data_IF_835967157728
#
_entry.id   IF_835967157728
#
_cell.length_a   1.000
_cell.length_b   1.000
_cell.length_c   1.000
_cell.angle_alpha   90.00
_cell.angle_beta   90.00
_cell.angle_gamma   90.00
#
_symmetry.space_group_name_H-M   'P 1'
#
loop_
_entity.id
_entity.type
_entity.pdbx_description
1 polymer ?
#
# COMPACT_ATOMS: atom_id res chain seq x y z
N UNK A 1 20.11 12.51 -17.73
CA UNK A 1 21.57 12.68 -16.67
C UNK A 1 21.17 12.11 -15.23
N UNK A 2 21.89 11.50 -14.74
CA UNK A 2 21.46 10.87 -13.29
C UNK A 2 21.72 12.63 -12.21
N UNK A 3 20.23 12.89 -11.20
CA UNK A 3 20.51 14.14 -10.70
C UNK A 3 21.50 14.47 -9.48
N UNK A 4 21.83 12.76 -9.17
CA UNK A 4 22.33 12.95 -7.89
C UNK A 4 23.86 12.58 -8.51
N UNK A 5 24.60 13.29 -7.79
CA UNK A 5 26.16 13.14 -8.50
C UNK A 5 27.02 11.89 -7.01
N UNK A 6 27.90 10.89 -7.90
CA UNK A 6 29.05 10.39 -7.03
C UNK A 6 29.65 10.96 -6.09
N UNK A 7 30.14 10.39 -4.33
CA UNK A 7 30.57 10.80 -4.13
C UNK A 7 29.57 12.44 -2.94
N UNK A 8 28.43 13.20 -3.64
CA UNK A 8 27.60 13.98 -2.90
C UNK A 8 26.85 13.27 -1.72
N UNK A 9 26.84 13.97 -0.61
CA UNK A 9 26.46 14.07 0.69
C UNK A 9 25.29 14.09 0.77
N UNK A 10 24.70 12.58 1.17
CA UNK A 10 23.27 13.43 1.42
C UNK A 10 22.78 12.87 2.65
N UNK A 11 22.07 13.69 3.49
CA UNK A 11 22.13 13.40 5.16
C UNK A 11 20.15 12.87 5.33
N UNK A 12 19.90 12.08 5.84
CA UNK A 12 18.26 11.78 6.36
C UNK A 12 18.04 11.75 7.55
N UNK A 13 17.01 12.83 8.05
CA UNK A 13 16.64 12.53 9.43
C UNK A 13 15.44 12.22 8.79
N UNK A 14 15.07 10.87 10.26
CA UNK A 14 14.75 9.66 10.36
C UNK A 14 14.91 8.60 9.39
N UNK A 15 16.37 8.28 9.09
CA UNK A 15 16.91 7.45 8.29
C UNK A 15 16.10 6.11 8.03
N UNK A 16 15.85 5.70 9.82
CA UNK A 16 15.21 4.41 9.73
C UNK A 16 13.82 4.30 9.70
N UNK A 17 13.09 4.93 8.81
CA UNK A 17 11.80 4.81 8.70
C UNK A 17 11.84 3.73 7.30
N UNK A 18 11.02 3.01 6.91
CA UNK A 18 10.69 2.04 5.83
C UNK A 18 11.18 2.85 4.45
N UNK A 19 10.10 3.33 4.44
CA UNK A 19 10.46 4.54 2.79
C UNK A 19 11.41 4.80 2.59
N UNK A 20 12.10 5.71 4.14
CA UNK A 20 13.59 6.43 3.73
C UNK A 20 14.34 5.76 3.55
N UNK A 21 14.81 4.43 4.61
CA UNK A 21 15.65 3.53 4.55
C UNK A 21 16.14 3.10 2.92
N UNK A 22 15.36 2.90 2.20
CA UNK A 22 14.85 2.09 0.92
C UNK A 22 15.77 3.67 -0.15
N UNK A 23 14.85 4.39 0.23
CA UNK A 23 15.91 6.05 -0.34
C UNK A 23 17.01 6.15 -0.29
N UNK A 24 17.88 5.82 0.44
CA UNK A 24 19.03 5.77 1.61
C UNK A 24 19.90 4.82 0.76
N UNK A 25 19.69 3.76 0.83
CA UNK A 25 20.63 2.70 0.23
C UNK A 25 20.07 2.47 -0.90
N UNK A 26 19.65 3.10 -1.97
CA UNK A 26 19.45 3.47 -3.40
C UNK A 26 20.23 4.59 -3.71
N UNK A 27 20.48 5.70 -3.16
CA UNK A 27 21.40 6.51 -3.22
C UNK A 27 23.08 5.97 -2.72
N UNK A 28 22.97 5.29 -2.18
CA UNK A 28 24.34 4.56 -1.14
C UNK A 28 25.05 3.44 -2.68
N UNK A 29 23.94 2.48 -3.42
CA UNK A 29 24.23 1.72 -4.52
C UNK A 29 24.68 2.69 -5.27
N UNK A 30 24.33 4.17 -5.89
CA UNK A 30 24.88 5.28 -6.62
C UNK A 30 25.90 5.61 -6.40
N UNK A 31 26.48 5.06 -5.29
CA UNK A 31 28.03 5.94 -4.74
C UNK A 31 27.98 7.23 -4.05
N UNK A 32 26.84 7.68 -4.00
CA UNK A 32 26.76 9.26 -2.90
C UNK A 32 27.26 8.62 -1.63
N UNK A 33 27.63 9.27 -0.73
CA UNK A 33 27.84 9.25 0.70
C UNK A 33 26.39 9.64 1.49
N UNK A 34 26.06 8.93 1.64
CA UNK A 34 25.11 9.17 2.84
C UNK A 34 24.95 8.57 4.15
N UNK A 35 24.53 9.56 5.09
CA UNK A 35 24.57 9.57 6.36
C UNK A 35 22.91 9.96 6.86
N UNK A 36 22.63 9.53 8.16
CA UNK A 36 21.80 9.87 9.08
C UNK A 36 21.31 10.41 10.15
N UNK A 37 20.18 9.83 10.80
CA UNK A 37 19.71 10.16 12.13
C UNK A 37 18.26 9.53 12.19
N UNK A 38 17.79 8.50 13.59
CA UNK A 38 16.80 7.95 13.69
C UNK A 38 16.82 8.00 15.43
N UNK A 39 15.70 8.63 15.88
CA UNK A 39 15.40 8.13 17.18
C UNK A 39 16.30 7.57 18.18
N UNK A 40 16.03 6.11 17.29
CA UNK A 40 16.55 4.48 18.03
C UNK A 40 16.69 3.66 17.31
N UNK A 41 18.03 2.77 17.93
CA UNK A 41 18.55 1.54 17.06
C UNK A 41 17.19 0.73 16.40
N UNK A 42 17.19 0.68 15.70
CA UNK A 42 16.15 -0.40 14.86
C UNK A 42 16.89 -1.35 14.26
N UNK A 43 16.28 -2.60 13.60
CA UNK A 43 16.53 -3.83 12.66
C UNK A 43 17.22 -2.82 11.43
N UNK A 44 16.63 -2.38 10.84
CA UNK A 44 16.70 -1.44 9.89
C UNK A 44 17.71 -0.88 9.92
N UNK A 45 17.63 0.57 11.04
CA UNK A 45 18.90 1.27 11.03
C UNK A 45 20.35 0.37 11.26
N UNK A 46 20.42 -0.94 11.53
CA UNK A 46 21.55 -1.76 11.84
C UNK A 46 21.76 -2.42 10.11
N UNK A 47 20.94 -2.50 9.59
CA UNK A 47 20.92 -3.01 7.99
C UNK A 47 21.67 -1.67 7.58
N UNK A 48 21.29 -0.86 7.61
CA UNK A 48 22.08 0.59 6.61
C UNK A 48 23.52 1.07 7.21
N UNK A 49 23.85 0.51 7.97
CA UNK A 49 24.95 0.34 8.99
C UNK A 49 25.80 -0.59 8.30
N UNK A 50 25.13 -1.95 8.21
CA UNK A 50 25.96 -3.19 7.49
C UNK A 50 26.26 -2.33 6.03
N UNK A 51 25.65 -1.39 5.86
CA UNK A 51 25.66 -1.24 4.02
C UNK A 51 26.72 -0.04 4.31
N UNK A 52 27.62 0.58 5.10
CA UNK A 52 28.54 1.49 5.30
C UNK A 52 27.96 3.37 5.39
N UNK A 53 26.60 3.01 6.04
CA UNK A 53 25.67 4.44 6.15
C UNK A 53 25.91 4.75 7.49
N UNK A 54 26.41 6.55 7.40
CA UNK A 54 26.95 6.58 8.76
C UNK A 54 25.44 6.78 9.67
N UNK A 55 24.76 6.78 10.97
CA UNK A 55 24.10 6.51 11.97
C UNK A 55 24.07 7.38 13.28
N UNK A 56 23.22 8.65 13.12
CA UNK A 56 23.06 8.79 14.92
C UNK A 56 22.00 8.82 15.33
N UNK A 57 22.17 8.46 16.47
CA UNK A 57 20.98 8.52 17.58
C UNK A 57 20.73 9.69 17.84
N UNK A 58 18.99 10.10 17.89
CA UNK A 58 18.88 11.55 18.47
C UNK A 58 19.37 12.88 17.70
N UNK A 59 17.81 13.52 17.34
CA UNK A 59 18.61 14.85 16.66
C UNK A 59 19.24 15.79 17.55
N UNK A 60 20.08 16.34 16.79
CA UNK A 60 20.95 17.85 17.09
C UNK A 60 21.64 18.11 16.26
N UNK A 61 21.51 19.38 16.62
CA UNK A 61 21.94 20.47 15.27
C UNK A 61 23.45 20.26 14.89
N UNK A 62 24.31 19.50 16.15
CA UNK A 62 25.69 19.36 15.38
C UNK A 62 25.82 18.14 14.09
N UNK A 63 24.89 17.45 13.72
CA UNK A 63 24.77 16.60 13.30
C UNK A 63 24.73 16.68 11.71
N UNK A 64 24.26 18.09 11.56
CA UNK A 64 24.13 18.73 10.07
C UNK A 64 25.52 19.01 9.97
N UNK A 65 26.77 18.78 9.08
CA UNK A 65 27.80 18.96 8.97
C UNK A 65 28.25 19.71 8.07
N UNK A 66 29.42 20.88 7.60
CA UNK A 66 29.39 21.53 6.65
C UNK A 66 29.48 20.68 5.34
N UNK A 67 29.72 19.67 4.99
CA UNK A 67 29.97 18.80 4.01
C UNK A 67 28.76 18.13 3.55
N UNK A 68 27.51 18.16 4.39
CA UNK A 68 26.70 17.90 3.95
C UNK A 68 25.90 18.78 2.31
N UNK A 69 25.57 17.85 1.27
CA UNK A 69 25.17 18.77 -0.02
C UNK A 69 23.62 18.70 0.22
N UNK A 70 23.12 17.80 0.64
CA UNK A 70 21.31 17.64 0.59
C UNK A 70 20.55 16.95 2.03
N UNK A 71 19.83 17.58 2.82
CA UNK A 71 19.31 17.10 3.58
C UNK A 71 17.63 16.72 3.02
N UNK A 72 17.36 15.33 3.61
CA UNK A 72 16.49 14.99 2.94
C UNK A 72 15.88 14.21 4.93
N UNK A 73 13.82 14.99 4.36
CA UNK A 73 13.20 14.82 5.53
C UNK A 73 11.56 14.06 5.54
N UNK A 74 11.25 13.65 6.29
CA UNK A 74 9.54 13.31 5.71
C UNK A 74 8.75 14.12 6.42
N UNK A 75 7.67 14.43 6.20
CA UNK A 75 6.43 15.09 7.26
C UNK A 75 5.90 14.36 8.20
N UNK A 76 7.05 13.70 8.91
CA UNK A 76 6.71 13.54 10.60
C UNK A 76 7.89 14.44 11.25
N UNK A 77 8.69 14.98 10.74
CA UNK A 77 9.40 16.26 11.09
C UNK A 77 8.95 17.46 11.16
N UNK A 78 8.75 17.88 11.87
CA UNK A 78 8.43 19.06 13.05
C UNK A 78 9.95 20.09 11.99
N UNK A 79 8.60 21.61 11.90
CA UNK A 79 10.12 22.80 11.11
C UNK A 79 10.74 23.09 12.98
N UNK A 80 10.62 22.73 13.87
CA UNK A 80 11.23 23.05 15.03
C UNK A 80 12.35 21.64 15.45
N UNK A 81 12.58 20.84 14.60
CA UNK A 81 13.58 19.99 14.59
C UNK A 81 14.98 20.77 14.61
N UNK A 82 15.76 19.77 15.41
CA UNK A 82 16.81 21.29 15.64
C UNK A 82 17.91 20.63 14.42
N UNK A 83 17.88 19.75 13.69
CA UNK A 83 18.67 19.62 12.34
C UNK A 83 18.11 19.98 10.98
N UNK A 84 16.57 19.81 10.88
CA UNK A 84 16.30 20.60 9.99
C UNK A 84 16.47 22.56 10.05
N UNK A 85 16.11 22.90 11.66
CA UNK A 85 16.58 24.06 11.77
C UNK A 85 18.00 24.39 11.60
N UNK A 86 19.12 23.49 11.68
CA UNK A 86 20.73 23.31 11.30
C UNK A 86 20.74 23.81 9.99
N UNK A 87 20.17 22.71 8.93
CA UNK A 87 20.37 22.52 7.62
C UNK A 87 20.48 24.08 7.42
N UNK A 88 18.90 25.07 7.31
CA UNK A 88 18.02 25.95 7.03
C UNK A 88 19.37 27.38 7.58
N UNK A 89 19.66 27.16 8.67
CA UNK A 89 21.05 27.78 8.90
C UNK A 89 22.08 27.75 8.22
N UNK A 90 22.44 26.97 7.87
CA UNK A 90 23.91 26.70 6.98
C UNK A 90 23.67 26.76 5.38
N UNK A 91 22.22 27.18 5.01
CA UNK A 91 21.70 27.41 3.66
C UNK A 91 22.24 25.91 2.90
N UNK A 92 21.84 24.60 3.55
CA UNK A 92 21.80 23.59 3.11
C UNK A 92 20.19 23.23 2.28
N UNK A 93 19.88 22.98 0.88
CA UNK A 93 19.28 22.35 0.32
C UNK A 93 17.97 21.12 1.33
N UNK A 94 17.22 21.45 1.42
CA UNK A 94 16.00 20.32 1.85
C UNK A 94 15.19 19.97 0.91
N UNK A 95 14.39 18.98 0.85
CA UNK A 95 13.86 17.91 -0.08
C UNK A 95 13.09 16.73 1.18
N UNK A 96 11.62 17.02 0.81
CA UNK A 96 10.97 16.01 0.96
C UNK A 96 11.05 14.59 0.64
N UNK A 97 10.80 13.51 1.16
CA UNK A 97 11.17 11.87 0.68
C UNK A 97 10.22 11.94 -0.33
N UNK A 98 9.06 12.52 -0.61
CA UNK A 98 8.05 12.47 -1.93
C UNK A 98 9.02 12.57 -3.41
N UNK A 99 9.55 13.86 -3.02
CA UNK A 99 10.17 14.56 -4.00
C UNK A 99 11.28 13.66 -4.58
N UNK A 100 12.11 13.38 -3.32
CA UNK A 100 13.11 12.41 -3.58
C UNK A 100 12.95 11.04 -4.47
N UNK A 101 11.94 10.41 -3.95
CA UNK A 101 11.31 9.41 -5.02
C UNK A 101 10.94 9.81 -6.29
N UNK A 102 10.45 11.06 -6.69
CA UNK A 102 9.94 11.37 -7.66
C UNK A 102 11.46 11.63 -8.52
N UNK A 103 12.42 12.41 -8.14
CA UNK A 103 13.77 12.28 -8.54
C UNK A 103 14.52 11.19 -8.89
N UNK A 104 14.27 10.15 -8.39
CA UNK A 104 14.47 8.98 -8.71
C UNK A 104 14.29 7.96 -9.54
N UNK A 105 12.90 8.15 -9.68
CA UNK A 105 11.91 7.72 -10.98
C UNK A 105 11.87 8.35 -11.95
N UNK A 106 12.58 9.64 -11.97
CA UNK A 106 12.50 10.28 -13.29
C UNK A 106 14.10 9.91 -14.29
N UNK A 107 14.98 8.90 -13.65
CA UNK A 107 15.86 8.41 -14.20
C UNK A 107 15.87 7.10 -14.71
N UNK A 108 14.42 6.88 -14.68
CA UNK A 108 14.51 5.24 -15.14
C UNK A 108 12.75 5.52 -16.72
N UNK A 109 13.57 5.54 -17.88
CA UNK A 109 12.59 5.23 -18.56
C UNK A 109 11.28 4.31 -18.81
N UNK A 110 11.26 3.08 -18.08
CA UNK A 110 10.18 2.31 -17.66
C UNK A 110 9.80 1.98 -16.63
N UNK A 111 9.32 3.69 -16.04
CA UNK A 111 8.85 3.71 -14.35
C UNK A 111 6.94 3.43 -14.55
N UNK A 112 6.66 3.03 -13.24
CA UNK A 112 5.44 2.41 -13.17
C UNK A 112 5.00 3.13 -11.75
N UNK A 113 3.90 4.45 -11.94
CA UNK A 113 3.42 4.63 -10.23
C UNK A 113 2.01 4.25 -10.49
N UNK A 114 1.63 3.66 -8.71
CA UNK A 114 0.57 2.63 -8.53
C UNK A 114 -0.33 3.65 -7.55
N UNK A 115 -1.14 4.72 -8.45
CA UNK A 115 -1.93 5.11 -7.29
C UNK A 115 -3.28 4.63 -7.38
N UNK A 116 -4.31 4.80 -5.97
CA UNK A 116 -5.01 4.91 -5.64
C UNK A 116 -5.55 4.80 -4.35
N UNK A 117 -7.03 5.01 -3.86
CA UNK A 117 -7.14 4.74 -2.24
C UNK A 117 -6.53 3.74 -1.78
N UNK A 118 -6.98 1.98 -2.27
CA UNK A 118 -7.20 1.31 -1.99
C UNK A 118 -6.40 0.31 -3.07
N UNK A 119 -5.62 -1.01 -2.75
CA UNK A 119 -5.10 -1.90 -3.69
C UNK A 119 -3.92 -1.24 -3.99
N UNK A 120 -3.25 -0.67 -4.23
CA UNK A 120 -1.48 0.44 -4.16
C UNK A 120 -0.35 -1.26 -3.92
N UNK A 121 -0.40 -1.29 -2.61
CA UNK A 121 0.59 -2.05 -2.27
C UNK A 121 0.23 -3.53 -3.03
N UNK A 122 -0.57 -4.28 -3.09
CA UNK A 122 -1.12 -5.25 -3.69
C UNK A 122 -0.57 -5.53 -5.62
N UNK A 123 -1.26 -4.44 -6.02
CA UNK A 123 -0.97 -3.92 -7.20
C UNK A 123 0.78 -3.88 -7.57
N UNK A 124 1.21 -2.84 -6.59
CA UNK A 124 2.77 -2.34 -7.08
C UNK A 124 3.33 -4.12 -6.31
N UNK A 125 2.94 -5.00 -6.10
CA UNK A 125 3.53 -6.55 -5.81
C UNK A 125 3.21 -7.31 -6.71
N UNK A 126 1.84 -7.04 -7.43
CA UNK A 126 1.58 -8.04 -8.68
C UNK A 126 2.54 -7.40 -9.95
N UNK A 127 2.40 -5.93 -9.81
CA UNK A 127 3.55 -5.80 -11.24
C UNK A 127 5.09 -5.75 -10.98
N UNK A 128 5.28 -6.13 -9.48
CA UNK A 128 7.15 -6.69 -9.18
C UNK A 128 7.16 -7.96 -9.74
N UNK A 129 6.19 -8.77 -9.60
CA UNK A 129 6.08 -10.15 -10.22
C UNK A 129 6.50 -10.12 -11.05
N UNK A 130 5.74 -9.67 -11.95
CA UNK A 130 5.43 -9.59 -13.25
C UNK A 130 6.96 -9.17 -13.85
N UNK A 131 7.45 -8.44 -13.29
CA UNK A 131 8.64 -7.64 -13.74
C UNK A 131 9.70 -8.55 -13.49
N UNK A 132 9.62 -9.31 -12.38
CA UNK A 132 10.82 -10.37 -12.03
C UNK A 132 10.77 -11.76 -13.13
N UNK A 133 9.31 -12.07 -12.68
CA UNK A 133 9.36 -13.07 -13.78
C UNK A 133 9.56 -12.72 -14.77
N UNK A 134 9.72 -11.47 -15.77
CA UNK A 134 10.31 -11.29 -17.00
C UNK A 134 11.62 -11.48 -17.03
N UNK A 135 12.44 -11.14 -15.45
CA UNK A 135 14.05 -11.25 -15.74
C UNK A 135 13.83 -9.99 -16.54
N UNK A 136 13.52 -8.83 -15.95
CA UNK A 136 14.16 -6.91 -16.00
C UNK A 136 15.18 -6.77 -15.08
N UNK A 137 15.10 -7.37 -14.13
CA UNK A 137 15.88 -6.59 -12.59
C UNK A 137 15.57 -5.22 -12.68
N UNK A 138 14.39 -5.17 -12.00
CA UNK A 138 14.01 -3.64 -11.82
C UNK A 138 14.23 -3.31 -10.25
N UNK A 139 14.28 -1.95 -10.40
CA UNK A 139 14.43 -1.35 -9.06
C UNK A 139 12.66 -1.28 -8.35
N UNK A 140 12.09 -1.95 -7.40
CA UNK A 140 11.09 -2.13 -6.68
C UNK A 140 11.13 -1.54 -5.46
N UNK A 141 9.91 -0.06 -5.04
CA UNK A 141 9.89 -0.02 -3.94
C UNK A 141 7.78 -0.56 -3.49
N UNK A 142 7.77 -1.22 -2.97
CA UNK A 142 6.67 -1.49 -2.27
C UNK A 142 6.34 -1.29 -0.85
N UNK A 143 5.02 -0.94 -0.68
CA UNK A 143 4.45 -0.32 0.97
C UNK A 143 4.56 -1.51 1.90
N UNK A 144 4.54 -2.90 1.96
CA UNK A 144 4.57 -3.73 2.40
C UNK A 144 6.16 -4.89 1.85
N UNK A 145 6.04 -5.83 2.81
CA UNK A 145 7.15 -6.94 2.46
C UNK A 145 6.46 -7.54 1.02
N UNK A 146 7.63 -7.88 0.10
CA UNK A 146 7.45 -8.39 -0.93
C UNK A 146 8.07 -10.49 -0.51
N UNK A 147 6.71 -11.27 -0.34
CA UNK A 147 8.04 -12.81 0.17
C UNK A 147 9.15 -13.05 -0.76
N UNK A 148 8.91 -12.27 -2.58
CA UNK A 148 9.91 -13.39 -3.46
C UNK A 148 11.33 -12.29 -2.96
N UNK A 149 10.75 -11.20 -2.98
CA UNK A 149 12.00 -10.56 -2.34
C UNK A 149 12.58 -10.49 -0.91
N UNK A 150 12.14 -10.64 -0.22
CA UNK A 150 12.04 -10.78 1.43
C UNK A 150 12.28 -9.32 1.81
N UNK A 151 11.79 -8.27 1.60
CA UNK A 151 11.84 -7.24 1.45
C UNK A 151 10.25 -5.94 1.03
N UNK A 152 10.75 -4.56 1.67
CA UNK A 152 9.82 -4.13 0.85
C UNK A 152 10.71 -2.76 -0.44
N UNK A 153 12.26 -3.31 -0.59
CA UNK A 153 12.78 -2.56 -1.86
C UNK A 153 13.74 -3.93 -2.26
N UNK A 154 13.95 -3.64 -3.53
CA UNK A 154 14.40 -4.21 -4.37
C UNK A 154 15.74 -3.25 -5.17
N UNK A 155 16.94 -3.23 -5.22
CA UNK A 155 17.50 -2.27 -6.32
C UNK A 155 17.82 -2.98 -7.16
N UNK A 156 17.46 -2.55 -8.44
CA UNK A 156 17.51 -2.87 -9.83
C UNK A 156 18.29 -2.25 -10.91
N UNK A 157 19.49 -2.86 -11.88
CA UNK A 157 20.04 -1.62 -12.65
C UNK A 157 19.78 -1.68 -13.86
N UNK A 158 18.54 -2.24 -14.21
CA UNK A 158 17.69 -1.89 -15.26
C UNK A 158 16.65 -0.53 -15.38
N UNK A 159 16.33 -0.20 -16.56
CA UNK A 159 15.35 0.73 -16.72
C UNK A 159 13.89 0.70 -16.07
N UNK A 160 13.57 -0.66 -15.33
CA UNK A 160 12.12 -0.63 -14.87
C UNK A 160 12.36 -0.08 -13.72
N UNK A 161 11.42 0.48 -13.35
CA UNK A 161 11.16 1.03 -11.59
C UNK A 161 9.77 0.91 -10.92
N UNK A 162 9.72 0.26 -10.41
CA UNK A 162 7.70 0.42 -9.70
C UNK A 162 7.64 0.82 -8.53
N UNK A 163 6.93 1.61 -8.16
CA UNK A 163 6.49 2.39 -6.75
C UNK A 163 5.24 2.36 -6.42
N UNK A 164 4.79 2.55 -5.78
CA UNK A 164 3.15 3.12 -4.80
C UNK A 164 3.49 4.32 -4.87
N UNK A 165 2.54 5.18 -5.21
CA UNK A 165 2.23 6.56 -5.76
C UNK A 165 1.04 7.36 -4.43
N UNK A 166 1.53 7.41 -3.12
CA UNK A 166 0.52 7.98 -2.41
C UNK A 166 -0.11 9.62 -2.74
N UNK A 167 -1.18 9.22 -2.29
CA UNK A 167 -2.28 10.60 -2.50
C UNK A 167 -1.79 11.47 -1.78
N UNK A 168 -1.91 11.22 -0.35
CA UNK A 168 -1.48 11.95 0.68
C UNK A 168 -0.84 13.12 0.61
N UNK A 169 -0.95 14.37 0.99
CA UNK A 169 -0.57 15.70 0.95
C UNK A 169 0.18 15.39 -0.38
N UNK A 170 -0.24 15.44 -1.33
CA UNK A 170 -0.31 15.25 -2.83
C UNK A 170 1.01 14.49 -3.08
N UNK A 171 2.09 13.73 -2.54
CA UNK A 171 3.20 13.43 -2.20
C UNK A 171 3.34 12.61 -3.69
N UNK A 172 2.35 11.95 -4.54
CA UNK A 172 2.22 11.52 -6.08
C UNK A 172 2.71 12.50 -7.30
N UNK A 173 2.50 13.69 -6.75
CA UNK A 173 2.72 14.86 -7.73
C UNK A 173 3.97 15.19 -8.28
N UNK A 174 4.83 14.51 -7.16
CA UNK A 174 6.22 14.71 -7.12
C UNK A 174 6.92 13.37 -8.54
N UNK A 175 5.65 12.84 -8.67
CA UNK A 175 6.29 11.83 -9.72
C UNK A 175 5.76 12.04 -11.42
N UNK A 176 6.95 11.22 -12.21
CA UNK A 176 6.92 11.84 -13.63
C UNK A 176 6.72 10.24 -14.02
N UNK A 177 5.81 9.07 -14.02
CA UNK A 177 6.18 8.00 -14.75
C UNK A 177 5.60 7.75 -15.62
N UNK A 178 6.25 6.94 -16.64
CA UNK A 178 6.44 6.54 -17.63
C UNK A 178 4.80 5.49 -17.88
N UNK A 179 4.14 5.02 -16.68
CA UNK A 179 2.89 4.41 -16.89
C UNK A 179 2.46 4.80 -14.98
N UNK A 180 1.41 5.94 -15.57
CA UNK A 180 0.10 5.74 -14.50
C UNK A 180 -0.77 4.90 -13.81
N UNK A 181 -0.91 4.47 -12.43
CA UNK A 181 -2.07 3.23 -12.90
C UNK A 181 -2.99 3.82 -11.68
N UNK A 182 -4.47 4.04 -11.87
CA UNK A 182 -5.17 4.72 -10.98
C UNK A 182 -5.99 3.82 -10.80
N UNK A 183 -6.35 3.08 -9.89
CA UNK A 183 -7.11 1.82 -8.99
C UNK A 183 -8.38 2.22 -8.87
N UNK A 184 -8.40 3.41 -7.96
CA UNK A 184 -10.07 3.99 -7.89
C UNK A 184 -9.85 5.58 -7.27
N UNK A 185 -11.05 5.86 -6.61
CA UNK A 185 -10.98 7.24 -6.17
C UNK A 185 -12.26 7.59 -5.45
N UNK A 186 -11.25 7.28 -3.81
CA UNK A 186 -12.83 7.03 -2.87
C UNK A 186 -12.60 8.27 -1.80
N UNK A 187 -12.97 8.72 -0.93
CA UNK A 187 -13.31 9.63 0.45
C UNK A 187 -12.24 9.01 1.22
N UNK A 188 -10.63 9.73 1.22
CA UNK A 188 -10.08 9.05 1.95
C UNK A 188 -9.48 10.07 2.53
N UNK A 189 -8.16 10.54 3.74
CA UNK A 189 -7.44 11.58 3.84
C UNK A 189 -8.18 12.98 4.04
N UNK A 190 -9.25 13.02 4.52
CA UNK A 190 -10.22 13.99 4.58
C UNK A 190 -9.41 15.37 5.57
N UNK A 191 -8.68 14.78 6.23
CA UNK A 191 -8.19 15.91 6.67
C UNK A 191 -7.04 16.84 5.99
N UNK A 192 -6.73 16.18 5.31
CA UNK A 192 -6.05 16.94 3.97
C UNK A 192 -7.25 17.54 3.09
N UNK A 193 -7.49 16.27 2.19
CA UNK A 193 -8.22 16.87 1.27
C UNK A 193 -9.62 17.53 1.32
N UNK A 194 -10.37 17.17 2.50
CA UNK A 194 -11.29 18.35 2.96
C UNK A 194 -13.14 17.46 1.64
N UNK A 195 -12.77 17.10 0.89
CA UNK A 195 -14.13 16.33 0.32
C UNK A 195 -13.60 15.81 -0.94
N UNK A 196 -14.19 15.16 -1.90
CA UNK A 196 -13.92 13.91 -2.36
C UNK A 196 -13.62 14.89 -4.01
N UNK A 197 -14.33 15.73 -4.27
CA UNK A 197 -13.62 17.46 -5.14
C UNK A 197 -12.22 17.28 -5.70
N UNK A 198 -11.75 17.86 -4.15
CA UNK A 198 -10.50 18.00 -3.95
C UNK A 198 -9.33 16.68 -4.20
N UNK A 199 -9.85 15.82 -3.62
CA UNK A 199 -9.06 14.02 -3.94
C UNK A 199 -9.34 14.53 -5.63
N UNK A 200 -10.22 14.02 -6.23
CA UNK A 200 -10.33 13.74 -8.36
C UNK A 200 -9.43 14.73 -8.68
N UNK A 201 -9.81 15.91 -7.96
CA UNK A 201 -8.49 17.13 -9.00
C UNK A 201 -6.99 16.69 -8.55
N UNK A 202 -7.12 16.21 -7.54
CA UNK A 202 -5.57 15.63 -7.06
C UNK A 202 -5.16 14.12 -8.11
N UNK A 203 -5.60 13.86 -8.40
CA UNK A 203 -6.12 12.27 -9.56
C UNK A 203 -5.79 12.95 -10.47
N UNK A 204 -6.49 13.62 -10.89
CA UNK A 204 -6.61 14.05 -12.34
C UNK A 204 -4.96 15.01 -12.30
N UNK A 205 -4.55 15.78 -11.93
CA UNK A 205 -3.18 16.28 -11.30
C UNK A 205 -2.07 15.28 -12.05
N UNK A 206 -2.15 14.06 -10.81
CA UNK A 206 -1.52 13.41 -10.91
C UNK A 206 -1.37 12.68 -12.39
N UNK A 207 -2.62 12.21 -12.86
CA UNK A 207 -3.11 11.69 -14.60
C UNK A 207 -1.91 12.24 -15.19
N UNK A 208 -2.15 13.83 -15.05
CA UNK A 208 -1.47 14.96 -16.11
C UNK A 208 0.62 14.99 -16.12
N UNK A 209 0.85 14.35 -15.07
CA UNK A 209 2.50 14.01 -14.79
C UNK A 209 2.66 13.05 -15.65
N UNK A 210 2.03 12.17 -16.47
CA UNK A 210 2.42 11.02 -17.71
C UNK A 210 2.66 11.66 -18.47
N UNK A 211 3.79 11.50 -19.26
CA UNK A 211 4.36 12.07 -20.56
C UNK A 211 3.41 11.82 -21.45
N UNK A 212 4.13 12.40 -22.84
CA UNK A 212 3.01 12.14 -24.36
C UNK A 212 3.15 10.61 -24.80
N UNK A 213 4.53 10.00 -24.79
CA UNK A 213 4.72 8.95 -24.68
C UNK A 213 4.40 7.85 -23.61
N UNK A 214 3.57 8.20 -22.73
CA UNK A 214 3.36 7.14 -21.40
C UNK A 214 1.90 6.77 -21.88
N UNK A 215 1.32 6.39 -20.42
CA UNK A 215 -0.04 6.21 -20.32
C UNK A 215 -0.51 5.52 -19.19
N UNK A 216 -1.73 6.18 -19.25
CA UNK A 216 -2.51 6.04 -17.78
C UNK A 216 -3.68 5.25 -17.99
N UNK A 217 -3.28 3.99 -16.75
CA UNK A 217 -3.90 2.67 -16.65
C UNK A 217 -5.04 2.94 -15.51
N UNK A 218 -6.86 2.92 -16.30
CA UNK A 218 -7.20 3.07 -15.01
C UNK A 218 -8.51 2.41 -15.17
N UNK A 219 -9.05 2.49 -13.82
CA UNK A 219 -10.43 1.28 -13.80
C UNK A 219 -11.75 2.38 -14.36
N UNK A 220 -12.57 1.64 -14.99
CA UNK A 220 -13.50 2.18 -16.04
C UNK A 220 -14.95 2.20 -14.34
N UNK A 221 -14.43 1.71 -13.50
CA UNK A 221 -15.96 2.37 -12.64
C UNK A 221 -15.85 3.36 -11.71
N UNK A 222 -14.65 3.85 -11.77
CA UNK A 222 -14.53 5.03 -11.41
C UNK A 222 -15.81 5.98 -11.94
N UNK A 223 -16.77 6.73 -10.98
CA UNK A 223 -17.50 7.34 -11.51
C UNK A 223 -17.20 8.78 -12.20
N UNK A 224 -17.44 9.07 -13.16
CA UNK A 224 -17.53 10.31 -13.90
C UNK A 224 -15.72 10.11 -14.79
N UNK A 225 -14.57 8.95 -14.98
CA UNK A 225 -13.70 8.13 -15.33
C UNK A 225 -13.05 9.40 -16.25
N UNK A 226 -14.42 9.90 -17.37
CA UNK A 226 -14.00 11.28 -17.91
C UNK A 226 -12.90 12.22 -17.88
N UNK A 227 -13.55 12.82 -16.23
CA UNK A 227 -13.15 13.83 -15.74
C UNK A 227 -12.01 13.75 -15.65
N UNK A 228 -11.28 12.60 -15.13
CA UNK A 228 -10.13 12.25 -14.45
C UNK A 228 -9.06 12.44 -15.64
N UNK A 229 -9.86 12.16 -16.71
CA UNK A 229 -8.76 11.82 -18.27
C UNK A 229 -8.69 12.88 -19.39
N UNK A 230 -9.68 13.70 -18.85
CA UNK A 230 -9.72 14.63 -19.88
C UNK A 230 -8.18 15.80 -20.02
N UNK A 231 -8.17 16.16 -21.36
CA UNK A 231 -7.08 16.84 -21.68
C UNK A 231 -5.87 16.40 -21.60
N UNK A 232 -5.21 14.83 -21.49
CA UNK A 232 -4.50 14.11 -21.21
C UNK A 232 -3.84 14.48 -22.44
N UNK A 233 -2.06 13.87 -22.61
CA UNK A 233 -2.02 14.29 -23.84
C UNK A 233 -1.27 12.64 -24.64
N UNK A 234 -1.37 12.15 -22.99
CA UNK A 234 -0.48 10.05 -23.16
C UNK A 234 -1.86 9.01 -23.59
N UNK A 235 -1.07 8.14 -23.60
CA UNK A 235 -2.37 6.91 -23.63
C UNK A 235 -3.30 6.69 -22.84
N UNK A 236 -4.65 6.50 -22.36
CA UNK A 236 -5.43 6.52 -21.83
C UNK A 236 -5.83 4.70 -21.94
N UNK A 237 -5.75 3.55 -20.82
CA UNK A 237 -6.80 2.21 -21.38
C UNK A 237 -7.17 2.32 -19.93
N UNK A 238 -8.24 1.83 -20.32
CA UNK A 238 -9.24 1.42 -18.96
C UNK A 238 -9.41 -0.19 -18.81
N UNK A 239 -9.71 -0.07 -17.40
CA UNK A 239 -9.40 -1.83 -16.85
C UNK A 239 -10.87 -1.80 -16.44
N UNK A 240 -11.51 -3.28 -16.18
CA UNK A 240 -12.76 -3.65 -15.53
C UNK A 240 -12.85 -4.89 -15.67
N UNK A 241 -14.03 -5.33 -15.11
CA UNK A 241 -14.93 -6.38 -15.38
C UNK A 241 -16.25 -6.16 -16.19
N UNK A 242 -16.36 -5.37 -16.05
CA UNK A 242 -17.97 -5.03 -17.26
C UNK A 242 -17.22 -4.66 -18.91
N UNK A 243 -18.67 -4.69 -19.66
CA UNK A 243 -18.21 -4.68 -21.07
C UNK A 243 -17.94 -3.25 -21.08
N UNK A 244 -16.85 -3.05 -21.94
CA UNK A 244 -16.38 -1.69 -22.94
C UNK A 244 -14.67 -0.84 -22.45
N UNK A 245 -14.39 -2.18 -21.07
CA UNK A 245 -13.52 -1.52 -20.69
C UNK A 245 -12.11 -1.93 -22.06
N UNK A 246 -10.84 -1.51 -22.03
CA UNK A 246 -9.56 -2.31 -23.15
C UNK A 246 -9.35 -3.05 -22.43
N UNK A 247 -9.28 -3.18 -20.89
CA UNK A 247 -8.64 -4.67 -20.54
C UNK A 247 -9.66 -5.18 -19.75
N UNK A 248 -9.83 -6.67 -20.19
CA UNK A 248 -11.45 -6.93 -19.52
C UNK A 248 -10.95 -8.27 -18.90
N UNK A 249 -11.67 -8.89 -17.66
CA UNK A 249 -11.46 -9.96 -17.17
C UNK A 249 -13.19 -10.85 -17.61
N UNK A 250 -12.64 -11.84 -18.03
CA UNK A 250 -14.05 -12.55 -18.43
C UNK A 250 -14.06 -13.94 -17.69
N UNK A 251 -14.77 -15.25 -18.08
CA UNK A 251 -15.21 -16.00 -17.50
C UNK A 251 -14.56 -16.60 -16.09
N UNK A 252 -14.58 -15.82 -15.45
CA UNK A 252 -13.93 -15.70 -13.68
C UNK A 252 -14.02 -17.16 -13.22
N UNK A 253 -13.43 -18.06 -12.53
CA UNK A 253 -14.07 -18.91 -11.78
C UNK A 253 -13.32 -18.78 -10.77
N UNK A 254 -14.15 -19.15 -9.33
CA UNK A 254 -13.76 -19.31 -8.13
C UNK A 254 -13.17 -20.26 -7.48
N UNK A 255 -12.53 -20.58 -7.15
CA UNK A 255 -11.74 -22.31 -6.56
C UNK A 255 -12.33 -22.57 -4.97
N UNK A 256 -12.86 -23.41 -4.32
CA UNK A 256 -13.10 -23.68 -3.13
C UNK A 256 -11.72 -23.52 -2.53
N UNK A 257 -10.50 -23.29 -2.65
CA UNK A 257 -9.34 -22.79 -2.01
C UNK A 257 -8.79 -21.24 -1.80
N UNK A 258 -10.07 -20.35 -2.81
CA UNK A 258 -9.93 -18.85 -2.92
C UNK A 258 -8.96 -18.12 -3.65
N UNK A 259 -8.24 -19.49 -5.00
CA UNK A 259 -7.95 -18.93 -5.74
C UNK A 259 -8.91 -18.40 -7.11
N UNK A 260 -8.44 -18.11 -8.21
CA UNK A 260 -9.44 -17.02 -9.22
C UNK A 260 -8.63 -17.74 -10.91
N UNK A 261 -9.23 -18.21 -11.35
CA UNK A 261 -8.62 -18.40 -12.65
C UNK A 261 -9.66 -17.69 -13.45
N UNK A 262 -9.16 -16.97 -14.69
CA UNK A 262 -9.83 -15.61 -15.56
C UNK A 262 -9.32 -15.65 -17.01
N UNK A 263 -9.69 -15.50 -17.74
CA UNK A 263 -9.72 -14.85 -19.06
C UNK A 263 -9.32 -13.29 -18.83
N UNK A 264 -8.15 -12.84 -20.09
CA UNK A 264 -7.68 -11.34 -20.23
C UNK A 264 -7.92 -11.58 -21.42
N UNK A 265 -9.04 -10.11 -22.14
CA UNK A 265 -9.44 -9.60 -23.05
C UNK A 265 -8.57 -8.45 -23.34
N UNK A 266 -8.13 -7.84 -24.17
CA UNK A 266 -7.27 -6.60 -24.55
C UNK A 266 -8.11 -6.39 -26.36
N UNK A 267 -8.69 -4.97 -25.53
CA UNK A 267 -9.13 -4.71 -26.76
C UNK A 267 -10.21 -5.55 -28.04
N UNK A 268 -10.98 -6.45 -26.79
CA UNK A 268 -11.75 -7.38 -27.38
C UNK A 268 -11.25 -8.57 -27.92
N UNK A 269 -9.96 -8.69 -28.02
CA UNK A 269 -9.43 -10.16 -28.35
C UNK A 269 -8.79 -10.48 -26.91
N UNK A 270 -8.79 -12.04 -27.25
CA UNK A 270 -8.18 -12.91 -25.95
C UNK A 270 -6.86 -12.87 -25.51
N UNK A 271 -5.84 -12.00 -24.72
CA UNK A 271 -4.75 -11.39 -24.36
C UNK A 271 -4.21 -12.96 -23.92
N UNK A 272 -4.74 -13.89 -23.11
CA UNK A 272 -4.42 -15.02 -21.97
C UNK A 272 -5.38 -15.62 -21.06
N UNK A 273 -4.80 -17.15 -20.85
CA UNK A 273 -5.93 -17.43 -19.53
C UNK A 273 -4.82 -17.11 -18.42
N UNK A 274 -5.63 -16.69 -16.92
CA UNK A 274 -4.60 -16.38 -16.15
C UNK A 274 -4.99 -17.24 -14.56
N UNK A 275 -4.46 -17.11 -13.62
CA UNK A 275 -4.38 -17.87 -12.45
C UNK A 275 -3.64 -17.18 -11.31
N UNK A 276 -4.53 -16.82 -10.29
CA UNK A 276 -4.16 -16.27 -9.49
C UNK A 276 -4.30 -16.95 -7.81
N UNK A 277 -3.48 -16.84 -7.16
CA UNK A 277 -3.17 -17.83 -5.98
C UNK A 277 -3.86 -16.59 -4.28
N UNK A 278 -4.31 -15.68 -4.57
CA UNK A 278 -4.97 -15.04 -4.03
C UNK A 278 -6.53 -14.22 -4.25
N UNK A 279 -7.53 -14.58 -3.26
CA UNK A 279 -9.53 -14.72 -3.42
C UNK A 279 -9.52 -12.88 -3.79
N UNK A 280 -10.61 -13.12 -3.98
CA UNK A 280 -11.10 -11.65 -4.47
C UNK A 280 -11.69 -10.95 -5.72
N UNK A 281 -12.56 -10.48 -6.30
CA UNK A 281 -12.67 -9.97 -7.65
C UNK A 281 -11.88 -8.67 -7.48
N UNK A 282 -11.19 -7.99 -6.41
CA UNK A 282 -10.11 -6.81 -5.85
C UNK A 282 -9.25 -7.18 -6.58
N UNK A 283 -8.75 -8.29 -6.62
CA UNK A 283 -7.74 -8.58 -6.53
C UNK A 283 -7.43 -9.32 -8.10
N UNK A 284 -8.56 -9.35 -8.89
CA UNK A 284 -8.92 -9.57 -10.13
C UNK A 284 -9.04 -8.29 -11.02
N UNK A 285 -9.21 -7.13 -10.27
CA UNK A 285 -8.76 -6.11 -10.73
C UNK A 285 -7.24 -5.40 -10.71
N UNK A 286 -6.92 -5.89 -9.48
CA UNK A 286 -5.55 -5.27 -8.93
C UNK A 286 -4.26 -6.34 -10.36
N UNK A 287 -5.04 -7.28 -10.54
CA UNK A 287 -4.36 -8.07 -11.50
C UNK A 287 -4.43 -7.62 -13.08
N UNK A 288 -5.40 -7.46 -13.69
CA UNK A 288 -5.63 -6.36 -14.61
C UNK A 288 -4.88 -5.22 -15.05
N UNK A 289 -4.87 -4.04 -13.67
CA UNK A 289 -4.24 -2.90 -13.42
C UNK A 289 -2.90 -3.41 -14.17
N UNK A 290 -1.72 -4.89 -13.34
CA UNK A 290 -0.83 -4.71 -13.21
C UNK A 290 -0.55 -5.43 -14.74
N UNK A 291 -1.09 -6.54 -15.32
CA UNK A 291 -1.34 -7.07 -16.87
C UNK A 291 -0.78 -5.70 -17.73
N UNK A 292 -2.22 -4.58 -17.58
CA UNK A 292 -2.22 -3.89 -18.91
C UNK A 292 -1.00 -2.86 -18.87
N UNK A 293 -0.10 -2.18 -17.29
CA UNK A 293 0.99 -1.50 -17.09
C UNK A 293 1.96 -2.69 -17.60
N UNK A 294 2.57 -3.40 -17.28
CA UNK A 294 3.13 -4.24 -17.67
C UNK A 294 3.80 -4.42 -19.58
N UNK A 295 1.87 -4.95 -20.13
CA UNK A 295 2.33 -4.98 -21.32
C UNK A 295 2.81 -3.54 -22.22
N UNK A 296 2.21 -2.33 -21.28
CA UNK A 296 2.80 -1.10 -21.71
C UNK A 296 4.17 -0.76 -22.02
N UNK A 297 4.71 -1.52 -20.97
CA UNK A 297 6.54 -1.57 -21.04
C UNK A 297 6.77 -2.64 -21.55
N UNK A 298 6.11 -3.18 -23.00
CA UNK A 298 6.35 -4.55 -23.74
C UNK A 298 6.76 -5.50 -23.15
N UNK A 299 6.41 -6.12 -21.95
CA UNK A 299 6.24 -6.86 -21.41
C UNK A 299 5.58 -8.31 -22.07
N UNK A 300 5.65 -9.59 -22.05
CA UNK A 300 4.65 -10.24 -22.84
C UNK A 300 3.70 -10.90 -21.89
N UNK A 301 2.52 -11.49 -22.62
CA UNK A 301 1.37 -12.35 -21.72
C UNK A 301 2.05 -13.70 -20.94
N UNK A 302 3.02 -13.88 -21.65
CA UNK A 302 3.54 -15.59 -20.82
C UNK A 302 4.27 -15.09 -20.13
N UNK A 303 4.85 -14.00 -19.55
CA UNK A 303 5.70 -13.58 -18.43
C UNK A 303 4.79 -12.75 -17.30
N UNK A 304 3.23 -11.84 -17.99
CA UNK A 304 2.42 -11.70 -16.98
C UNK A 304 2.02 -13.01 -16.52
N UNK A 305 1.45 -13.74 -16.90
CA UNK A 305 1.19 -15.18 -16.39
C UNK A 305 2.12 -15.75 -15.28
N UNK A 306 3.18 -15.65 -15.69
CA UNK A 306 4.21 -16.32 -14.57
C UNK A 306 4.05 -15.74 -13.80
N UNK A 307 4.70 -14.64 -13.81
CA UNK A 307 4.92 -13.68 -12.34
C UNK A 307 3.43 -13.67 -11.68
N UNK A 308 1.87 -13.56 -11.69
CA UNK A 308 0.55 -13.79 -11.26
C UNK A 308 0.40 -15.06 -11.01
N UNK A 309 1.12 -16.05 -11.22
CA UNK A 309 1.22 -17.03 -11.01
C UNK A 309 1.88 -17.27 -9.68
N UNK A 310 3.26 -16.66 -9.48
CA UNK A 310 4.13 -16.54 -8.67
C UNK A 310 3.32 -15.82 -7.12
N UNK A 311 2.62 -14.97 -7.34
CA UNK A 311 2.39 -14.09 -6.35
C UNK A 311 1.27 -15.05 -5.64
N UNK A 312 1.57 -14.77 -4.09
CA UNK A 312 1.05 -15.85 -3.36
C UNK A 312 0.29 -14.68 -2.19
N UNK A 313 0.29 -12.93 -2.67
CA UNK A 313 -0.08 -12.31 -2.01
C UNK A 313 1.16 -11.02 -1.02
N UNK A 314 0.76 -10.37 -0.63
CA UNK A 314 1.83 -9.05 0.33
C UNK A 314 1.65 -9.38 2.09
N UNK A 315 2.55 -9.23 2.63
CA UNK A 315 2.25 -9.39 4.14
C UNK A 315 1.30 -8.53 4.53
N UNK A 316 0.33 -9.18 5.28
CA UNK A 316 -0.91 -8.03 5.82
C UNK A 316 -2.20 -8.00 5.23
N UNK A 317 -1.98 -8.62 3.97
CA UNK A 317 -2.78 -8.52 2.53
C UNK A 317 -3.42 -9.83 2.57
N UNK A 318 -4.67 -9.92 3.09
CA UNK A 318 -5.52 -11.37 3.14
C UNK A 318 -4.70 -12.41 3.17
N UNK A 319 -3.44 -12.41 4.26
CA UNK A 319 -2.44 -13.24 4.79
C UNK A 319 -2.72 -14.53 5.61
N UNK A 320 -2.45 -15.75 5.49
CA UNK A 320 -3.00 -16.32 6.18
C UNK A 320 -1.43 -16.75 6.98
N UNK A 321 -2.00 -16.61 8.29
CA UNK A 321 -1.06 -16.46 9.52
C UNK A 321 -0.79 -18.24 10.12
N UNK A 322 -1.65 -19.07 9.90
CA UNK A 322 -1.67 -20.04 10.42
C UNK A 322 -2.91 -20.80 10.65
N UNK A 323 -3.26 -22.16 11.51
CA UNK A 323 -4.27 -22.69 11.76
C UNK A 323 -3.91 -23.31 12.86
N UNK A 324 -4.88 -23.24 14.26
CA UNK A 324 -4.60 -23.87 15.40
C UNK A 324 -6.14 -24.48 15.97
N UNK A 325 -6.21 -25.63 16.06
CA UNK A 325 -7.23 -26.66 16.22
C UNK A 325 -8.22 -26.72 14.68
N UNK A 326 -8.10 -26.67 13.98
CA UNK A 326 -9.27 -26.39 13.11
C UNK A 326 -9.61 -25.12 12.42
N UNK A 327 -8.93 -24.18 13.14
CA UNK A 327 -9.49 -22.66 13.11
C UNK A 327 -8.29 -21.67 12.59
N UNK A 328 -8.10 -21.64 11.07
CA UNK A 328 -7.37 -20.61 10.21
C UNK A 328 -7.49 -19.33 11.15
N UNK A 329 -6.87 -18.86 10.86
CA UNK A 329 -5.79 -17.52 11.00
C UNK A 329 -5.49 -16.55 9.76
N UNK A 330 -6.32 -15.62 9.21
CA UNK A 330 -5.83 -14.50 8.39
C UNK A 330 -5.58 -13.19 8.79
N UNK A 331 -4.53 -12.18 8.54
CA UNK A 331 -4.50 -10.75 8.72
C UNK A 331 -4.71 -9.99 7.51
N UNK A 332 -5.80 -8.75 7.77
CA UNK A 332 -5.50 -8.33 6.64
C UNK A 332 -5.05 -6.36 7.27
N UNK A 333 -4.32 -5.79 6.50
CA UNK A 333 -4.69 -4.05 7.29
C UNK A 333 -5.81 -3.77 6.72
N UNK A 334 -6.58 -3.85 5.76
CA UNK A 334 -7.90 -3.05 5.87
C UNK A 334 -7.86 -2.28 6.97
N UNK A 335 -8.39 -1.17 6.66
CA UNK A 335 -8.71 0.11 7.85
C UNK A 335 -9.68 1.01 6.98
N UNK A 336 -9.96 0.57 6.03
CA UNK A 336 -11.42 1.83 5.18
C UNK A 336 -12.69 0.68 4.75
N UNK A 337 -13.62 1.14 5.41
CA UNK A 337 -14.97 0.77 5.05
C UNK A 337 -14.93 -0.50 3.71
N UNK A 338 -14.54 0.32 2.81
CA UNK A 338 -14.48 -0.57 1.53
C UNK A 338 -13.46 -1.66 1.38
N UNK A 339 -12.05 -1.32 1.67
CA UNK A 339 -11.16 -3.02 1.79
C UNK A 339 -12.10 -3.88 3.25
N UNK A 340 -12.89 -2.90 3.97
CA UNK A 340 -13.21 -4.07 5.23
C UNK A 340 -14.48 -5.68 4.14
N UNK A 341 -14.86 -4.33 3.59
CA UNK A 341 -15.89 -5.25 2.61
C UNK A 341 -15.76 -5.80 1.76
N UNK A 342 -14.44 -5.88 1.54
CA UNK A 342 -13.41 -6.27 0.01
C UNK A 342 -12.89 -7.48 0.68
N UNK A 343 -12.24 -7.29 2.25
CA UNK A 343 -11.65 -8.21 2.86
C UNK A 343 -12.69 -9.58 3.36
N UNK A 344 -13.96 -9.27 3.77
CA UNK A 344 -15.49 -10.10 3.73
C UNK A 344 -15.55 -11.10 2.82
N UNK A 345 -16.05 -10.13 2.10
CA UNK A 345 -16.08 -11.04 0.61
C UNK A 345 -15.29 -11.72 0.28
N UNK A 346 -14.09 -11.47 0.58
CA UNK A 346 -12.90 -12.83 -0.02
C UNK A 346 -12.61 -13.94 1.12
N UNK A 347 -13.11 -13.45 2.30
CA UNK A 347 -13.58 -14.41 2.95
C UNK A 347 -14.06 -15.50 3.00
N UNK A 348 -15.63 -14.90 2.31
CA UNK A 348 -16.39 -15.88 1.35
C UNK A 348 -16.43 -16.45 0.70
N UNK A 349 -15.13 -16.05 0.03
CA UNK A 349 -15.01 -17.54 -1.31
C UNK A 349 -14.23 -18.72 -0.69
N UNK A 350 -13.50 -18.57 0.63
CA UNK A 350 -13.07 -19.75 1.23
C UNK A 350 -13.72 -20.73 2.00
N UNK A 351 -13.95 -21.81 1.81
CA UNK A 351 -14.54 -22.84 2.26
C UNK A 351 -14.43 -22.20 4.54
N UNK A 352 -15.07 -22.02 4.93
CA UNK A 352 -15.05 -21.95 6.66
C UNK A 352 -16.52 -22.10 7.15
N UNK A 353 -16.85 -22.22 8.54
CA UNK A 353 -18.06 -22.25 8.67
C UNK A 353 -18.39 -20.84 9.51
N UNK A 354 -17.72 -20.35 10.16
CA UNK A 354 -17.86 -18.91 10.55
C UNK A 354 -16.98 -18.23 10.85
N UNK A 355 -17.17 -16.68 10.09
CA UNK A 355 -16.06 -15.70 10.11
C UNK A 355 -16.43 -14.76 10.87
N UNK A 356 -15.06 -14.89 11.75
CA UNK A 356 -14.56 -14.18 13.43
C UNK A 356 -13.95 -13.22 12.46
N UNK A 357 -14.66 -11.49 12.60
CA UNK A 357 -14.00 -10.46 12.62
C UNK A 357 -12.92 -9.88 13.89
N UNK A 358 -12.07 -9.45 14.03
CA UNK A 358 -11.56 -8.76 15.04
C UNK A 358 -11.09 -7.59 14.07
N UNK A 359 -11.39 -6.27 14.47
CA UNK A 359 -11.22 -5.07 14.00
C UNK A 359 -10.68 -3.93 14.71
N UNK A 360 -9.86 -3.44 14.16
CA UNK A 360 -8.98 -2.00 14.71
C UNK A 360 -9.24 -1.46 14.39
N UNK A 361 -10.17 -0.20 14.99
CA UNK A 361 -10.19 1.19 13.83
C UNK A 361 -8.94 1.67 13.96
N UNK A 362 -8.24 2.16 13.13
CA UNK A 362 -7.07 3.24 12.65
C UNK A 362 -7.48 4.59 12.66
N UNK A 363 -7.32 5.84 13.45
CA UNK A 363 -7.31 6.73 14.12
C UNK A 363 -8.53 7.20 14.77
N UNK A 364 -8.82 8.49 15.22
CA UNK A 364 -10.31 8.89 15.98
C UNK A 364 -11.08 9.55 14.95
N UNK A 365 -10.14 10.40 13.99
CA UNK A 365 -10.58 11.00 12.88
C UNK A 365 -11.29 10.18 11.82
N UNK A 366 -10.52 9.31 11.52
CA UNK A 366 -11.27 8.24 10.29
C UNK A 366 -12.14 7.64 11.36
N UNK A 367 -12.56 7.03 12.32
CA UNK A 367 -13.25 6.12 12.65
C UNK A 367 -14.49 7.64 13.25
N UNK A 368 -14.59 8.21 13.08
CA UNK A 368 -15.57 9.28 13.67
C UNK A 368 -16.36 9.86 12.33
N UNK A 369 -15.40 10.40 11.22
CA UNK A 369 -15.75 10.36 9.82
C UNK A 369 -16.46 9.74 9.19
N UNK A 370 -15.89 7.91 9.06
CA UNK A 370 -17.00 7.35 8.22
C UNK A 370 -17.32 6.33 9.46
N UNK A 371 -17.87 6.88 10.60
CA UNK A 371 -18.64 6.58 11.30
C UNK A 371 -19.68 5.45 11.19
N UNK A 372 -21.15 6.50 10.22
CA UNK A 372 -21.83 4.93 9.39
C UNK A 372 -21.69 4.35 8.26
N UNK A 373 -20.64 4.67 7.42
CA UNK A 373 -20.14 3.62 7.05
C UNK A 373 -19.36 2.16 7.10
N UNK A 374 -18.30 2.60 8.86
CA UNK A 374 -18.19 1.53 9.14
C UNK A 374 -19.45 0.72 9.77
N UNK A 375 -20.34 1.32 10.02
CA UNK A 375 -21.71 0.43 10.74
C UNK A 375 -22.05 -0.86 9.82
N UNK A 376 -22.25 -0.76 8.62
CA UNK A 376 -22.23 -1.05 7.22
C UNK A 376 -21.53 -1.79 6.92
N UNK A 377 -19.99 -1.64 7.07
CA UNK A 377 -18.44 -2.66 6.67
C UNK A 377 -18.95 -3.98 6.67
N UNK A 378 -19.39 -4.34 8.11
CA UNK A 378 -19.45 -6.02 8.23
C UNK A 378 -20.55 -7.06 8.04
N UNK A 379 -21.18 -6.26 6.87
CA UNK A 379 -22.30 -7.30 6.53
C UNK A 379 -22.22 -8.87 6.31
N UNK A 380 -20.85 -8.98 5.73
CA UNK A 380 -19.88 -10.12 5.62
C UNK A 380 -19.13 -11.05 6.37
N UNK A 381 -19.41 -10.59 7.85
CA UNK A 381 -18.99 -11.31 9.06
C UNK A 381 -19.99 -11.94 9.86
N UNK A 382 -20.28 -13.01 10.30
CA UNK A 382 -21.03 -13.43 11.51
C UNK A 382 -20.74 -12.97 12.92
N UNK A 383 -19.47 -12.69 13.34
CA UNK A 383 -18.83 -12.57 14.90
C UNK A 383 -17.91 -11.47 14.40
N UNK A 384 -18.21 -9.95 15.07
CA UNK A 384 -17.25 -9.48 15.06
C UNK A 384 -17.07 -8.44 16.79
N UNK A 385 -15.79 -8.16 16.79
CA UNK A 385 -15.07 -7.71 17.77
C UNK A 385 -14.15 -6.80 17.08
N UNK A 386 -14.67 -5.28 18.23
CA UNK A 386 -13.99 -4.53 17.95
C UNK A 386 -13.07 -4.38 18.95
N UNK A 387 -11.84 -3.82 19.13
CA UNK A 387 -10.33 -3.46 19.99
C UNK A 387 -10.52 -1.86 19.65
N UNK A 388 -9.41 -1.75 20.97
CA UNK A 388 -9.47 -0.12 21.56
C UNK A 388 -8.97 0.51 19.80
N UNK A 389 -9.25 1.49 19.48
CA UNK A 389 -8.63 3.03 18.89
C UNK A 389 -7.37 2.30 18.21
N UNK A 390 -6.68 2.80 17.13
CA UNK A 390 -5.24 3.33 17.44
C UNK A 390 -4.68 4.08 17.02
N UNK A 391 -4.25 5.02 18.09
CA UNK A 391 -4.58 6.49 18.15
C UNK A 391 -3.52 7.20 16.66
N UNK A 392 -2.80 6.27 16.55
CA UNK A 392 -1.56 6.07 15.50
C UNK A 392 -0.70 7.79 16.48
N UNK A 393 -1.13 8.81 15.80
CA UNK A 393 -0.64 10.51 15.99
C UNK A 393 -1.93 11.47 16.60
N UNK A 394 -2.49 11.05 16.69
CA UNK A 394 -3.68 11.66 16.75
C UNK A 394 -3.95 11.34 18.71
N UNK A 395 -4.76 12.26 19.38
CA UNK A 395 -5.02 12.53 20.58
C UNK A 395 -6.70 12.19 20.56
N UNK A 396 -6.86 11.43 21.92
CA UNK A 396 -8.22 10.93 21.90
C UNK A 396 -9.18 12.00 22.50
N UNK A 397 -9.94 12.92 21.98
CA UNK A 397 -10.76 14.24 22.37
C UNK A 397 -12.27 13.34 23.19
N UNK A 398 -11.97 12.36 23.46
CA UNK A 398 -13.48 11.70 23.55
C UNK A 398 -14.35 11.62 22.92
N UNK A 399 -14.89 11.85 21.95
CA UNK A 399 -15.99 11.93 20.63
C UNK A 399 -16.30 11.10 19.97
N UNK A 400 -15.21 9.95 20.21
CA UNK A 400 -15.64 8.47 19.47
C UNK A 400 -14.84 7.61 20.34
N UNK A 401 -15.47 6.48 20.14
CA UNK A 401 -15.09 5.34 21.24
C UNK A 401 -14.93 3.77 20.57
N UNK A 402 -14.20 3.02 20.61
CA UNK A 402 -14.53 1.55 20.15
C UNK A 402 -16.14 0.70 20.47
N UNK A 403 -16.41 1.79 21.60
CA UNK A 403 -17.49 0.58 21.89
C UNK A 403 -18.36 1.62 21.22
N UNK A 404 -18.92 2.80 20.93
CA UNK A 404 -19.75 3.36 20.07
C UNK A 404 -19.68 2.94 18.76
N UNK A 405 -18.41 2.10 18.26
CA UNK A 405 -18.77 1.77 16.93
C UNK A 405 -19.51 0.23 17.14
N UNK A 406 -18.78 -0.13 17.99
CA UNK A 406 -19.59 -2.00 18.00
C UNK A 406 -21.03 -1.71 18.73
N UNK A 407 -21.92 -0.67 18.68
CA UNK A 407 -23.21 -0.36 19.26
C UNK A 407 -23.60 0.27 17.76
N UNK A 408 -22.93 0.89 17.07
CA UNK A 408 -23.51 1.36 15.55
C UNK A 408 -23.65 0.04 14.68
N UNK A 409 -22.77 -0.74 14.26
CA UNK A 409 -22.71 -2.22 14.01
C UNK A 409 -23.67 -3.03 14.42
N UNK A 410 -23.95 -3.21 16.08
CA UNK A 410 -25.08 -4.12 16.16
C UNK A 410 -26.59 -3.44 16.35
N UNK A 411 -26.58 -1.83 15.87
CA UNK A 411 -27.89 -0.94 15.15
C UNK A 411 -28.00 -1.35 13.80
N UNK A 412 -27.05 -2.18 13.33
CA UNK A 412 -27.03 -2.24 11.69
C UNK A 412 -27.62 -3.40 11.47
N UNK A 413 -27.74 -4.70 12.52
CA UNK A 413 -28.54 -6.02 12.88
C UNK A 413 -26.94 -6.92 12.99
N UNK A 414 -26.15 -6.90 13.09
CA UNK A 414 -24.76 -7.41 13.03
C UNK A 414 -24.49 -7.86 14.61
N UNK A 415 -23.82 -8.86 14.54
CA UNK A 415 -23.44 -9.90 15.99
C UNK A 415 -21.98 -8.86 16.52
N UNK A 416 -22.21 -7.87 17.09
CA UNK A 416 -20.99 -6.79 17.44
C UNK A 416 -20.31 -6.50 18.60
N UNK A 417 -19.42 -6.50 19.00
CA UNK A 417 -18.95 -6.53 20.75
C UNK A 417 -17.52 -5.44 20.92
N UNK A 418 -17.38 -5.10 21.73
CA UNK A 418 -16.19 -4.22 21.97
C UNK A 418 -15.86 -5.10 23.03
N UNK A 419 -14.69 -5.57 23.11
CA UNK A 419 -13.99 -6.24 24.40
C UNK A 419 -13.04 -5.74 25.28
N UNK A 420 -12.18 -5.02 24.67
CA UNK A 420 -11.50 -4.01 25.20
C UNK A 420 -10.10 -4.04 24.93
N UNK A 421 -8.99 -4.88 25.33
CA UNK A 421 -7.44 -5.04 25.28
C UNK A 421 -7.06 -6.81 24.45
N UNK A 422 -6.17 -6.79 23.81
CA UNK A 422 -5.85 -8.01 22.88
C UNK A 422 -5.63 -9.04 23.61
N UNK A 423 -5.65 -9.37 24.84
CA UNK A 423 -5.34 -10.46 25.90
C UNK A 423 -6.83 -10.97 26.35
N UNK A 424 -7.47 -10.15 26.81
CA UNK A 424 -9.01 -10.64 26.09
C UNK A 424 -9.40 -10.47 25.49
N UNK A 425 -9.20 -10.06 24.24
CA UNK A 425 -10.02 -10.39 22.99
C UNK A 425 -9.45 -12.15 22.76
N UNK A 426 -8.36 -12.34 22.93
CA UNK A 426 -7.97 -13.65 22.61
C UNK A 426 -8.01 -14.58 23.49
N UNK A 427 -8.88 -14.51 25.19
CA UNK A 427 -9.13 -15.15 25.37
C UNK A 427 -10.61 -15.74 25.03
N UNK A 428 -11.84 -14.44 24.85
CA UNK A 428 -12.66 -14.52 23.95
C UNK A 428 -12.93 -15.18 23.28
N UNK A 429 -11.94 -15.13 21.93
CA UNK A 429 -11.75 -15.96 20.86
C UNK A 429 -11.33 -17.44 21.06
N UNK A 430 -10.19 -18.14 21.89
CA UNK A 430 -10.14 -19.39 22.57
C UNK A 430 -11.32 -19.91 23.16
N UNK A 431 -12.05 -19.48 23.84
CA UNK A 431 -13.50 -19.86 24.30
C UNK A 431 -14.79 -20.11 23.08
N UNK A 432 -14.26 -19.50 22.38
CA UNK A 432 -15.77 -19.31 21.47
C UNK A 432 -15.73 -20.33 19.97
N UNK A 433 -14.46 -19.78 19.41
CA UNK A 433 -14.14 -20.05 17.97
C UNK A 433 -13.88 -21.66 18.23
N UNK A 434 -14.74 -22.31 16.75
CA UNK A 434 -14.59 -23.72 16.86
C UNK A 434 -13.77 -24.25 15.61
N UNK A 435 -13.61 -25.44 15.62
CA UNK A 435 -12.85 -26.20 14.39
C UNK A 435 -13.67 -25.96 12.96
N UNK A 436 -13.31 -25.40 11.99
CA UNK A 436 -13.58 -24.93 10.66
C UNK A 436 -14.23 -23.41 10.93
N UNK A 437 -13.70 -23.00 11.46
CA UNK A 437 -14.09 -21.35 11.40
C UNK A 437 -12.84 -20.35 11.10
N UNK A 438 -13.16 -19.08 10.76
CA UNK A 438 -12.45 -18.08 10.32
C UNK A 438 -12.02 -17.42 10.82
N UNK A 439 -10.79 -16.90 11.43
CA UNK A 439 -10.38 -15.78 12.41
C UNK A 439 -9.69 -15.08 11.29
N UNK A 440 -10.09 -13.67 11.33
CA UNK A 440 -9.67 -12.28 10.56
C UNK A 440 -9.36 -11.71 11.94
N UNK A 441 -8.06 -10.78 11.59
CA UNK A 441 -7.53 -9.91 12.21
C UNK A 441 -7.83 -9.23 10.98
N UNK A 442 -8.08 -7.57 11.26
CA UNK A 442 -8.31 -6.48 10.17
C UNK A 442 -8.40 -4.84 10.83
N UNK A 443 -7.33 -4.33 9.95
CA UNK A 443 -6.76 -3.14 10.77
C UNK A 443 -5.32 -2.97 10.51
N UNK A 444 -4.90 -1.72 10.25
CA UNK A 444 -3.99 -0.76 10.07
C UNK A 444 -2.79 -0.48 11.41
N UNK A 445 -3.34 -1.10 12.01
CA UNK A 445 -2.15 -0.72 13.38
C UNK A 445 -1.98 -2.44 14.11
N UNK A 446 -2.19 -2.94 15.40
CA UNK A 446 -1.13 -3.93 15.69
C UNK A 446 -2.11 -5.13 16.39
N UNK A 447 -3.41 -4.58 15.53
CA UNK A 447 -4.43 -5.84 16.06
C UNK A 447 -3.88 -7.33 15.59
N UNK A 448 -3.24 -7.31 14.11
CA UNK A 448 -2.32 -8.85 13.70
C UNK A 448 -1.73 -9.79 14.92
N UNK A 449 -0.93 -8.81 16.16
CA UNK A 449 -0.69 -9.56 17.08
C UNK A 449 -1.76 -10.38 17.85
N UNK A 450 -3.29 -9.98 18.01
CA UNK A 450 -4.32 -11.35 18.59
C UNK A 450 -3.89 -12.32 17.46
N UNK A 451 -3.92 -12.32 16.06
CA UNK A 451 -4.19 -13.67 15.48
C UNK A 451 -2.66 -14.27 15.96
N UNK A 452 -1.29 -13.94 15.76
CA UNK A 452 -0.21 -14.64 15.81
C UNK A 452 -0.37 -14.87 17.71
N UNK A 453 -0.69 -14.19 18.80
CA UNK A 453 -0.72 -14.70 19.67
C UNK A 453 -2.05 -16.17 20.26
N UNK A 454 -3.21 -15.72 19.26
CA UNK A 454 -3.93 -16.90 18.98
C UNK A 454 -3.18 -18.33 18.61
N UNK A 455 -2.48 -18.06 17.59
CA UNK A 455 -1.86 -19.44 17.24
C UNK A 455 -0.59 -19.76 17.96
N UNK A 456 -0.11 -19.67 19.20
CA UNK A 456 0.72 -20.07 20.44
C UNK A 456 -0.07 -20.56 21.08
#
# INVERSE_FOLDING_TARGET
MTTFKKDQHIYFIGIGGISMSGLAEILADRGCIVSGTDIKETPVTKHLESLGIHINFGHKAENITDDVDLVVYTAAIHPDNPEFQAAIAKNIPLMDRAHLLGEIMAEYNNSIAVAGTHGKTTTTSMVSEILLAANTDPTITVGGILPTIGSNLKIGHSPYFVAEACEYFDSFLQFEPMVGVILNVESDHLDYFKNLENIRRSFHAFAQRVPENGAVIINQTIENVGDLTADLNCAVETFGLEDGAAWQAKNIVHEADGKNTFDVYYKGELFGNFHLNVPGDHNIMNALASIASAHYLGISAEDCRKGLLHFTGTERRFQRKGEKNGIVVIDDYAHHPTEIKAALAAAKKVQHNTTWCVFQPHTYSRTKFLFDEFGEAFSDADEIIIADIYAARETDDGSISAAMLAERIVNAGKSARYVGDFEAIRRYLEAHCKSGDLLLTVGAGDVFKIGEAFLK
#
